data_IF_866490275256
#
_entry.id   IF_866490275256
#
_cell.length_a   1.000
_cell.length_b   1.000
_cell.length_c   1.000
_cell.angle_alpha   90.00
_cell.angle_beta   90.00
_cell.angle_gamma   90.00
#
_symmetry.space_group_name_H-M   'P 1'
#
loop_
_entity.id
_entity.type
_entity.pdbx_description
1 polymer ?
#
# COMPACT_ATOMS: atom_id res chain seq x y z
N UNK A 1 -15.50 -29.34 -2.38
CA UNK A 1 -14.46 -28.52 -1.15
C UNK A 1 -14.59 -27.18 -1.89
N UNK A 2 -14.70 -26.67 -0.69
CA UNK A 2 -14.75 -24.83 -0.44
C UNK A 2 -13.26 -24.71 -0.52
N UNK A 3 -13.06 -23.40 -1.79
CA UNK A 3 -11.40 -23.09 -1.96
C UNK A 3 -11.04 -22.23 -0.54
N UNK A 4 -10.23 -22.89 0.09
CA UNK A 4 -9.21 -22.35 1.25
C UNK A 4 -9.39 -21.00 0.95
N UNK A 5 -9.35 -19.63 1.31
CA UNK A 5 -9.41 -18.17 1.29
C UNK A 5 -7.90 -18.35 1.42
N UNK A 6 -7.42 -18.08 0.43
CA UNK A 6 -5.97 -17.59 0.85
C UNK A 6 -5.80 -16.60 1.72
N UNK A 7 -4.90 -16.79 2.87
CA UNK A 7 -4.88 -15.71 4.04
C UNK A 7 -4.21 -14.71 3.01
N UNK A 8 -4.85 -13.72 2.95
CA UNK A 8 -3.81 -11.92 2.85
C UNK A 8 -2.78 -12.15 3.43
N UNK A 9 -1.81 -12.54 2.83
CA UNK A 9 -0.23 -12.42 3.51
C UNK A 9 -0.19 -10.63 3.89
N UNK A 10 0.77 -10.14 5.39
CA UNK A 10 1.09 -9.11 5.51
C UNK A 10 2.27 -8.49 4.57
N UNK A 11 1.63 -6.88 4.12
CA UNK A 11 2.92 -6.61 3.56
C UNK A 11 3.87 -5.97 4.12
N UNK A 12 5.29 -6.12 4.00
CA UNK A 12 6.34 -5.54 4.54
C UNK A 12 6.90 -4.48 3.87
N UNK A 13 7.83 -3.49 3.77
CA UNK A 13 8.37 -3.05 3.27
C UNK A 13 9.95 -1.95 3.76
N UNK A 14 10.59 -1.65 2.88
CA UNK A 14 11.17 -0.87 3.31
C UNK A 14 12.08 0.34 2.30
N UNK A 15 11.62 1.65 2.63
CA UNK A 15 12.12 2.60 1.88
C UNK A 15 13.60 2.97 1.92
N UNK A 16 14.33 3.04 0.67
CA UNK A 16 15.84 3.92 0.57
C UNK A 16 16.14 4.90 0.04
N UNK A 17 16.97 5.80 0.03
CA UNK A 17 18.09 6.96 -0.57
C UNK A 17 18.58 6.00 -1.48
N UNK A 18 19.08 5.68 -2.79
CA UNK A 18 20.16 4.94 -3.44
C UNK A 18 20.99 6.24 -4.06
N UNK A 19 21.94 5.92 -3.51
CA UNK A 19 23.59 6.87 -3.84
C UNK A 19 23.91 5.88 -4.64
N UNK A 20 24.69 6.92 -6.04
CA UNK A 20 25.12 6.15 -6.78
C UNK A 20 26.88 6.90 -7.00
N UNK A 21 27.91 5.83 -6.58
CA UNK A 21 29.08 6.28 -6.18
C UNK A 21 29.59 6.64 -7.94
N UNK A 22 29.11 5.79 -8.92
CA UNK A 22 29.76 6.49 -10.56
C UNK A 22 28.56 6.76 -11.13
N UNK A 23 28.69 8.30 -11.58
CA UNK A 23 27.83 9.11 -12.46
C UNK A 23 27.35 8.47 -14.05
N UNK A 24 28.11 7.53 -14.07
CA UNK A 24 27.69 6.49 -15.39
C UNK A 24 26.48 5.75 -15.01
N UNK A 25 26.87 4.66 -13.76
CA UNK A 25 25.52 4.12 -13.35
C UNK A 25 24.30 4.73 -13.04
N UNK A 26 24.49 6.09 -12.66
CA UNK A 26 23.60 6.82 -12.38
C UNK A 26 23.05 7.15 -13.48
N UNK A 27 23.66 7.72 -14.50
CA UNK A 27 22.83 7.94 -16.26
C UNK A 27 22.31 6.71 -16.72
N UNK A 28 22.81 5.55 -16.50
CA UNK A 28 22.40 4.07 -16.97
C UNK A 28 20.97 3.63 -16.25
N UNK A 29 20.86 4.22 -14.61
CA UNK A 29 19.96 3.86 -14.13
C UNK A 29 18.46 4.73 -14.43
N UNK A 30 19.08 5.65 -14.69
CA UNK A 30 17.68 6.92 -15.41
C UNK A 30 17.31 6.87 -16.75
N UNK A 31 18.07 6.57 -17.35
CA UNK A 31 17.84 6.32 -18.79
C UNK A 31 17.11 4.89 -18.81
N UNK A 32 17.14 3.64 -17.76
CA UNK A 32 16.16 2.28 -18.03
C UNK A 32 15.01 3.06 -16.95
N UNK A 33 14.83 3.38 -16.42
CA UNK A 33 13.57 4.23 -15.69
C UNK A 33 12.83 5.10 -16.70
N UNK A 34 13.52 5.74 -18.00
CA UNK A 34 12.76 6.59 -18.22
C UNK A 34 11.90 5.27 -19.33
N UNK A 35 12.96 4.50 -19.90
CA UNK A 35 12.37 3.44 -20.84
C UNK A 35 11.52 2.62 -20.13
N UNK A 36 11.74 1.86 -19.12
CA UNK A 36 10.77 1.37 -18.47
C UNK A 36 9.12 1.59 -18.31
N UNK A 37 9.19 3.30 -18.09
CA UNK A 37 8.03 4.11 -17.77
C UNK A 37 7.58 4.49 -19.15
N UNK A 38 8.12 4.60 -20.04
CA UNK A 38 7.45 4.51 -21.82
C UNK A 38 7.04 2.83 -21.83
N UNK A 39 7.79 2.00 -21.89
CA UNK A 39 7.07 0.55 -21.51
C UNK A 39 5.89 0.36 -21.42
N UNK A 40 5.57 0.57 -19.81
CA UNK A 40 4.39 0.57 -19.45
C UNK A 40 3.40 1.65 -20.02
N UNK A 41 3.72 2.47 -20.27
CA UNK A 41 2.44 3.25 -20.84
C UNK A 41 2.53 2.58 -21.99
N UNK A 42 2.85 1.98 -23.05
CA UNK A 42 3.00 0.97 -24.16
C UNK A 42 1.98 0.33 -23.67
N UNK A 43 2.38 -0.58 -22.77
CA UNK A 43 1.83 -2.04 -22.80
C UNK A 43 0.40 -1.68 -22.03
N UNK A 44 0.01 -0.49 -21.32
CA UNK A 44 -1.31 -0.05 -20.85
C UNK A 44 -1.88 -0.05 -21.92
N UNK A 45 -1.68 1.02 -22.61
CA UNK A 45 -2.38 1.33 -24.10
C UNK A 45 -2.76 0.14 -25.10
N UNK A 46 -1.57 -1.16 -25.26
CA UNK A 46 -1.72 -2.02 -25.83
C UNK A 46 -3.01 -2.87 -25.43
N UNK A 47 -3.02 -3.34 -23.83
CA UNK A 47 -3.85 -4.71 -23.16
C UNK A 47 -5.02 -3.69 -23.05
N UNK A 48 -5.22 -2.26 -23.78
CA UNK A 48 -7.10 -1.45 -23.72
C UNK A 48 -7.01 -2.22 -25.23
N UNK A 49 -6.27 -2.14 -26.00
CA UNK A 49 -6.88 -3.20 -27.14
C UNK A 49 -6.56 -4.69 -27.47
N UNK A 50 -6.73 -5.51 -26.23
CA UNK A 50 -6.52 -6.78 -26.28
C UNK A 50 -5.41 -7.21 -26.81
N UNK A 51 -4.08 -6.57 -26.33
CA UNK A 51 -3.01 -7.48 -26.52
C UNK A 51 -2.68 -7.90 -26.09
N UNK A 52 -2.20 -9.38 -25.83
CA UNK A 52 -1.56 -10.64 -24.62
C UNK A 52 -0.77 -10.01 -24.19
N UNK A 53 -0.22 -10.59 -22.87
CA UNK A 53 0.91 -10.65 -22.17
C UNK A 53 2.42 -10.81 -22.61
N UNK A 54 2.14 -12.23 -23.46
CA UNK A 54 3.20 -12.67 -24.21
C UNK A 54 3.59 -11.91 -25.83
N UNK A 55 2.51 -11.34 -26.57
CA UNK A 55 2.71 -11.25 -27.49
C UNK A 55 3.94 -9.53 -27.02
N UNK A 56 3.45 -9.00 -26.02
CA UNK A 56 4.35 -7.55 -25.95
C UNK A 56 5.37 -8.17 -25.06
N UNK A 57 5.31 -8.66 -24.34
CA UNK A 57 7.13 -9.33 -23.73
C UNK A 57 8.01 -10.05 -24.18
N UNK A 58 7.83 -10.60 -25.32
CA UNK A 58 8.59 -11.91 -25.76
C UNK A 58 9.79 -11.37 -26.37
N UNK A 59 10.76 -11.98 -26.76
CA UNK A 59 12.23 -11.25 -26.97
C UNK A 59 12.12 -10.30 -28.28
N UNK A 60 11.18 -10.84 -29.29
CA UNK A 60 10.80 -10.13 -30.77
C UNK A 60 9.79 -9.05 -30.45
N UNK A 61 9.19 -9.05 -29.31
CA UNK A 61 8.02 -8.58 -29.00
C UNK A 61 8.19 -6.66 -28.73
N UNK A 62 7.41 -6.18 -29.00
CA UNK A 62 7.38 -4.62 -28.75
C UNK A 62 8.05 -3.69 -27.72
N UNK A 63 7.88 -4.81 -26.26
CA UNK A 63 8.75 -4.03 -25.72
C UNK A 63 10.30 -4.41 -25.68
N UNK A 64 10.54 -5.34 -25.88
CA UNK A 64 11.93 -5.68 -25.73
C UNK A 64 12.79 -4.91 -27.25
N UNK A 65 12.13 -4.66 -28.41
CA UNK A 65 12.44 -4.12 -29.36
C UNK A 65 12.21 -2.59 -29.61
N UNK A 66 11.43 -2.10 -28.98
CA UNK A 66 11.40 -0.63 -29.19
C UNK A 66 11.88 -0.15 -27.70
N UNK A 67 11.84 -0.78 -26.62
CA UNK A 67 12.67 0.24 -25.69
C UNK A 67 13.31 -0.88 -24.62
N UNK A 68 14.48 -1.94 -25.90
CA UNK A 68 15.09 -2.29 -25.46
C UNK A 68 15.38 -2.62 -24.17
N UNK A 69 14.31 -3.28 -23.58
CA UNK A 69 14.19 -3.93 -22.57
C UNK A 69 14.45 -5.47 -22.48
N UNK A 70 14.81 -6.17 -21.41
CA UNK A 70 15.66 -7.24 -21.50
C UNK A 70 13.81 -7.79 -21.14
N UNK A 71 13.84 -9.27 -21.44
CA UNK A 71 12.33 -10.17 -21.69
C UNK A 71 11.74 -9.65 -20.02
N UNK A 72 12.39 -9.63 -18.80
CA UNK A 72 11.93 -10.03 -17.71
C UNK A 72 11.33 -8.50 -17.00
N UNK A 73 12.13 -7.08 -17.47
CA UNK A 73 11.85 -5.73 -17.52
C UNK A 73 10.60 -5.50 -18.56
N UNK A 74 10.43 -6.30 -19.35
CA UNK A 74 8.86 -6.16 -20.49
C UNK A 74 7.53 -6.79 -19.92
N UNK A 75 8.20 -8.12 -19.00
CA UNK A 75 6.66 -8.51 -18.42
C UNK A 75 6.66 -7.73 -17.30
N UNK A 76 7.70 -7.17 -16.67
CA UNK A 76 7.41 -6.37 -15.34
C UNK A 76 6.89 -5.14 -15.36
N UNK A 77 7.08 -4.57 -16.96
CA UNK A 77 5.88 -3.40 -17.21
C UNK A 77 4.71 -3.66 -18.10
N UNK A 78 4.38 -4.99 -18.14
CA UNK A 78 3.37 -5.64 -18.56
C UNK A 78 2.58 -5.85 -17.50
N UNK A 79 2.75 -6.68 -16.42
CA UNK A 79 2.42 -6.59 -15.03
C UNK A 79 1.88 -5.07 -14.28
N UNK A 80 2.75 -4.58 -14.36
CA UNK A 80 2.46 -2.90 -13.89
C UNK A 80 1.24 -2.42 -14.62
N UNK A 81 1.32 -2.42 -15.56
CA UNK A 81 0.30 -1.61 -16.84
C UNK A 81 -0.98 -2.91 -16.29
N UNK A 82 -1.21 -4.30 -16.35
CA UNK A 82 -2.43 -4.19 -15.85
C UNK A 82 -2.89 -4.25 -14.64
N UNK A 83 -2.18 -3.96 -13.42
CA UNK A 83 -2.05 -3.74 -12.11
C UNK A 83 -2.71 -2.21 -12.10
N UNK A 84 -2.38 -1.51 -13.09
CA UNK A 84 -2.97 0.00 -13.21
C UNK A 84 -4.16 0.03 -13.64
N UNK A 85 -4.62 -0.73 -14.91
CA UNK A 85 -5.62 -1.12 -15.40
C UNK A 85 -6.91 -1.97 -14.28
N UNK A 86 -6.42 -2.60 -13.48
CA UNK A 86 -7.35 -3.20 -12.61
C UNK A 86 -7.96 -2.23 -11.36
N UNK A 87 -6.50 -1.45 -11.00
CA UNK A 87 -7.14 -0.53 -10.03
C UNK A 87 -7.52 0.47 -10.43
N UNK A 88 -7.72 0.97 -11.82
CA UNK A 88 -8.97 2.01 -12.58
C UNK A 88 -10.00 1.40 -12.35
N UNK A 89 -10.15 0.14 -13.01
CA UNK A 89 -11.60 -0.73 -12.97
C UNK A 89 -12.14 -1.15 -11.52
N UNK A 90 -11.57 -1.64 -10.55
CA UNK A 90 -12.47 -1.43 -9.32
C UNK A 90 -12.90 -0.06 -8.30
N UNK A 91 -12.01 0.65 -9.33
CA UNK A 91 -12.22 2.37 -8.59
C UNK A 91 -13.57 2.88 -9.35
N UNK A 92 -14.34 2.27 -10.51
CA UNK A 92 -15.17 2.52 -11.12
C UNK A 92 -14.57 3.66 -12.35
N UNK A 93 -13.37 4.37 -12.55
CA UNK A 93 -13.18 4.63 -12.96
C UNK A 93 -12.73 4.88 -14.57
N UNK A 94 -12.88 5.29 -15.66
CA UNK A 94 -12.58 4.68 -17.36
C UNK A 94 -11.32 4.13 -16.89
N UNK A 95 -10.68 3.38 -18.16
CA UNK A 95 -9.58 3.51 -17.75
C UNK A 95 -8.89 4.00 -18.88
N UNK A 96 -9.69 4.47 -20.26
CA UNK A 96 -9.31 4.72 -21.46
C UNK A 96 -8.80 6.80 -20.87
N UNK A 97 -9.14 6.94 -19.20
CA UNK A 97 -9.03 8.57 -18.79
C UNK A 97 -8.27 8.45 -18.05
N UNK A 98 -7.11 7.00 -18.01
CA UNK A 98 -6.15 7.40 -17.25
C UNK A 98 -4.97 8.39 -17.70
N UNK A 99 -4.38 9.27 -16.54
CA UNK A 99 -4.11 10.28 -16.37
C UNK A 99 -2.18 9.77 -16.12
N UNK A 100 -1.42 9.33 -16.84
CA UNK A 100 0.21 9.09 -16.83
C UNK A 100 0.84 10.52 -15.75
N UNK A 101 1.61 10.22 -14.58
CA UNK A 101 1.93 11.22 -13.92
C UNK A 101 1.34 11.98 -13.16
N UNK A 102 -0.10 11.77 -12.73
CA UNK A 102 -1.10 11.93 -11.51
C UNK A 102 -1.70 13.28 -12.48
N UNK A 103 -3.06 13.03 -12.57
CA UNK A 103 -4.19 13.90 -12.87
C UNK A 103 -4.12 15.08 -12.25
N UNK A 104 -3.53 15.23 -10.70
CA UNK A 104 -3.95 16.77 -10.39
C UNK A 104 -2.33 17.49 -10.52
N UNK A 105 -1.50 16.72 -11.39
CA UNK A 105 -0.52 17.84 -11.64
C UNK A 105 -0.72 17.88 -13.31
N UNK A 106 -1.42 17.11 -13.49
CA UNK A 106 -1.22 18.00 -15.12
C UNK A 106 -2.35 18.87 -15.14
N UNK A 107 -3.50 18.69 -13.91
CA UNK A 107 -4.41 20.08 -13.87
C UNK A 107 -3.70 21.22 -13.31
N UNK A 108 -2.60 21.37 -12.55
CA UNK A 108 -1.93 22.30 -12.44
C UNK A 108 -1.06 22.66 -13.26
N UNK A 109 -0.86 22.02 -13.90
CA UNK A 109 0.11 22.20 -15.64
C UNK A 109 -0.83 23.15 -16.41
N UNK A 110 -2.18 22.73 -16.79
CA UNK A 110 -3.10 23.16 -17.87
C UNK A 110 -3.57 24.97 -17.13
N UNK A 111 -3.53 24.76 -15.88
CA UNK A 111 -4.04 26.45 -15.17
C UNK A 111 -2.87 27.40 -15.75
N UNK A 112 -1.58 27.40 -16.17
CA UNK A 112 -0.94 28.23 -16.47
C UNK A 112 -0.71 29.49 -15.39
N UNK A 113 -1.07 29.64 -13.97
CA UNK A 113 -0.79 30.83 -13.22
C UNK A 113 0.55 30.60 -12.34
N UNK A 114 1.37 29.50 -12.73
CA UNK A 114 2.44 29.53 -11.77
C UNK A 114 3.29 30.23 -13.18
N UNK A 115 4.73 30.87 -12.83
CA UNK A 115 5.20 31.62 -13.46
C UNK A 115 7.05 30.94 -12.45
N UNK A 116 8.27 31.28 -13.29
CA UNK A 116 9.75 30.95 -12.63
C UNK A 116 9.79 29.78 -12.02
N UNK A 117 10.50 29.94 -11.26
CA UNK A 117 10.90 28.63 -9.89
C UNK A 117 9.91 27.99 -9.57
N UNK A 118 8.54 28.33 -9.18
CA UNK A 118 7.84 27.09 -8.73
C UNK A 118 6.99 26.37 -10.16
N UNK A 119 6.98 27.10 -11.51
CA UNK A 119 6.96 26.32 -12.68
C UNK A 119 7.69 25.15 -13.36
N UNK A 120 8.87 25.73 -13.02
CA UNK A 120 10.07 25.00 -13.28
C UNK A 120 10.37 23.54 -12.10
N UNK A 121 10.03 23.80 -11.04
CA UNK A 121 9.31 22.84 -10.05
C UNK A 121 8.45 22.05 -10.49
N UNK A 122 7.49 22.02 -10.73
CA UNK A 122 6.19 21.55 -11.23
C UNK A 122 6.20 20.53 -12.56
N UNK A 123 6.91 21.36 -13.39
CA UNK A 123 7.31 20.72 -14.25
C UNK A 123 8.12 19.17 -14.60
N UNK A 124 9.47 19.80 -13.35
CA UNK A 124 10.14 18.52 -12.77
C UNK A 124 9.43 17.22 -12.32
N UNK A 125 8.77 17.78 -11.38
CA UNK A 125 7.58 16.80 -10.70
C UNK A 125 7.08 15.77 -11.30
N UNK A 126 6.54 16.83 -12.78
CA UNK A 126 5.60 15.84 -13.75
C UNK A 126 6.86 15.06 -14.44
N UNK A 127 7.60 15.37 -14.95
CA UNK A 127 8.49 14.53 -15.95
C UNK A 127 8.85 13.17 -15.24
N UNK A 128 9.59 13.55 -13.47
CA UNK A 128 9.80 12.67 -12.86
C UNK A 128 8.87 11.47 -12.63
N UNK A 129 7.46 11.71 -12.34
CA UNK A 129 6.61 11.03 -12.33
C UNK A 129 5.81 10.28 -13.47
N UNK A 130 6.39 10.72 -14.52
CA UNK A 130 6.26 10.26 -16.12
C UNK A 130 7.18 8.90 -16.43
N UNK A 131 8.46 9.31 -15.73
CA UNK A 131 9.63 8.80 -16.55
C UNK A 131 10.44 7.83 -15.36
N UNK A 132 10.12 8.32 -14.38
CA UNK A 132 11.29 7.78 -13.40
C UNK A 132 10.90 6.64 -12.27
N UNK A 133 10.16 5.86 -13.00
CA UNK A 133 9.64 4.31 -12.59
C UNK A 133 10.37 3.19 -13.20
N UNK A 134 11.08 2.20 -11.97
CA UNK A 134 11.38 0.82 -12.83
C UNK A 134 10.42 0.09 -11.61
N UNK A 135 10.10 -0.75 -12.09
CA UNK A 135 9.48 -2.10 -11.10
C UNK A 135 10.01 -3.20 -11.89
N UNK A 136 10.24 -4.00 -10.47
CA UNK A 136 10.97 -5.47 -10.77
C UNK A 136 10.51 -6.58 -9.94
N UNK A 137 9.85 -7.41 -9.88
CA UNK A 137 9.09 -8.63 -8.66
C UNK A 137 10.26 -9.77 -8.73
N UNK A 138 9.90 -10.25 -7.24
CA UNK A 138 11.16 -10.88 -7.05
C UNK A 138 10.38 -12.62 -7.30
N UNK A 139 11.31 -13.68 -7.90
CA UNK A 139 11.45 -14.11 -8.40
C UNK A 139 11.76 -15.59 -6.95
N UNK A 140 11.16 -16.46 -6.51
CA UNK A 140 11.78 -17.40 -5.23
C UNK A 140 13.24 -18.43 -6.34
N UNK A 141 12.90 -19.00 -7.39
CA UNK A 141 13.31 -20.05 -8.66
C UNK A 141 15.17 -19.20 -8.63
N UNK A 142 14.77 -17.35 -8.52
CA UNK A 142 15.96 -16.99 -8.71
C UNK A 142 16.42 -16.22 -7.87
N UNK A 143 16.32 -16.95 -6.95
CA UNK A 143 17.22 -16.09 -5.21
C UNK A 143 16.96 -14.61 -5.22
N UNK A 144 15.63 -14.14 -5.24
CA UNK A 144 15.07 -13.42 -4.43
C UNK A 144 14.51 -12.18 -6.17
N UNK A 145 15.44 -10.96 -6.27
CA UNK A 145 15.34 -10.26 -7.36
C UNK A 145 16.24 -10.55 -8.08
N UNK A 146 16.46 -10.44 -9.35
CA UNK A 146 17.26 -10.75 -10.65
C UNK A 146 17.69 -9.14 -11.41
N UNK A 147 16.37 -8.59 -11.45
CA UNK A 147 16.84 -7.40 -11.97
C UNK A 147 17.09 -6.43 -11.10
N UNK A 148 16.95 -6.21 -9.75
CA UNK A 148 17.27 -5.18 -9.02
C UNK A 148 17.20 -6.14 -7.79
N UNK A 149 18.86 -6.35 -7.76
CA UNK A 149 19.50 -7.35 -6.26
C UNK A 149 19.94 -6.74 -4.99
N UNK A 150 19.81 -6.81 -4.33
CA UNK A 150 20.15 -6.44 -3.25
C UNK A 150 21.86 -7.23 -2.83
N UNK A 151 22.52 -7.24 -2.10
CA UNK A 151 23.72 -7.67 -2.00
C UNK A 151 24.63 -7.09 -0.77
N UNK A 152 24.93 -7.51 -0.24
CA UNK A 152 26.12 -6.94 0.92
C UNK A 152 27.65 -7.25 0.81
N UNK A 153 28.11 -6.13 0.57
CA UNK A 153 29.57 -6.06 0.64
C UNK A 153 30.19 -5.01 1.54
N UNK A 154 31.39 -5.28 1.97
CA UNK A 154 32.13 -4.70 2.70
C UNK A 154 31.26 -4.14 3.89
N UNK A 155 30.24 -4.77 4.71
CA UNK A 155 29.55 -3.90 5.20
C UNK A 155 28.43 -3.26 4.75
N UNK A 156 28.43 -3.00 3.96
CA UNK A 156 27.02 -2.03 2.91
C UNK A 156 26.15 -2.78 2.37
N UNK A 157 25.04 -2.16 2.38
CA UNK A 157 24.12 -2.69 1.71
C UNK A 157 23.86 -2.31 -0.23
N UNK A 158 24.12 -2.71 -0.90
CA UNK A 158 24.39 -1.86 -2.59
C UNK A 158 22.70 -3.00 -3.34
N UNK A 159 22.55 -2.17 -4.41
CA UNK A 159 21.18 -2.37 -5.39
C UNK A 159 22.08 -2.75 -6.38
N UNK A 160 22.32 -3.70 -7.12
CA UNK A 160 22.42 -3.99 -8.57
C UNK A 160 21.42 -3.82 -9.34
N UNK A 161 21.57 -3.13 -9.98
CA UNK A 161 20.43 -2.76 -11.42
C UNK A 161 21.04 -3.47 -12.48
N UNK A 162 19.86 -4.26 -13.19
CA UNK A 162 20.32 -4.74 -14.79
C UNK A 162 20.02 -3.77 -15.56
N UNK A 163 20.95 -3.80 -16.22
CA UNK A 163 20.54 -2.84 -17.49
C UNK A 163 20.35 -3.42 -18.41
N UNK A 164 19.74 -4.61 -18.98
CA UNK A 164 19.41 -5.45 -19.89
C UNK A 164 20.03 -6.17 -20.72
N UNK A 165 21.31 -5.34 -20.81
CA UNK A 165 22.73 -5.32 -21.86
C UNK A 165 23.40 -6.58 -21.42
N UNK A 166 23.62 -6.88 -20.53
CA UNK A 166 24.33 -7.96 -19.72
C UNK A 166 25.24 -6.66 -19.09
N UNK A 167 25.35 -5.58 -18.74
CA UNK A 167 25.64 -4.48 -17.65
C UNK A 167 24.79 -4.27 -16.84
N UNK A 168 25.48 -4.15 -15.37
CA UNK A 168 24.96 -3.78 -14.04
C UNK A 168 24.99 -2.61 -13.72
N UNK A 169 24.32 -1.40 -13.23
CA UNK A 169 25.01 -0.07 -12.57
C UNK A 169 24.48 -0.56 -10.63
N UNK A 170 25.39 -0.21 -9.74
CA UNK A 170 25.07 -0.28 -8.50
C UNK A 170 25.35 1.19 -7.76
N UNK A 171 24.23 1.10 -7.09
CA UNK A 171 23.40 1.78 -5.75
C UNK A 171 24.12 1.46 -4.55
N UNK A 172 24.77 2.38 -3.55
CA UNK A 172 24.37 2.54 -2.12
C UNK A 172 22.73 2.02 -1.56
N UNK A 173 22.33 1.47 -0.61
CA UNK A 173 21.47 1.72 -0.24
C UNK A 173 21.43 2.17 1.15
N UNK A 174 20.89 3.54 1.24
CA UNK A 174 21.15 4.53 2.52
C UNK A 174 19.26 4.08 3.44
N UNK A 175 19.33 3.54 4.55
CA UNK A 175 17.89 3.60 5.27
C UNK A 175 18.18 3.74 6.00
N UNK A 176 17.43 4.10 7.35
CA UNK A 176 16.94 4.22 8.54
C UNK A 176 15.97 3.16 8.69
N UNK A 177 15.44 2.76 7.83
CA UNK A 177 13.84 1.90 8.15
C UNK A 177 13.51 1.20 9.37
N UNK A 178 12.86 0.96 10.20
CA UNK A 178 12.98 0.15 11.08
C UNK A 178 12.76 -1.36 10.85
N UNK A 179 12.55 -1.58 9.51
CA UNK A 179 12.26 -3.64 9.02
C UNK A 179 13.74 -3.67 8.44
N UNK A 180 14.74 -2.58 8.04
CA UNK A 180 16.14 -3.03 8.04
C UNK A 180 16.26 -4.65 7.71
N UNK A 181 16.20 -4.97 9.44
CA UNK A 181 16.94 -6.18 9.89
C UNK A 181 16.08 -7.69 8.85
N UNK A 182 14.94 -7.05 8.76
CA UNK A 182 13.55 -7.87 8.11
C UNK A 182 14.04 -8.66 7.06
N UNK A 183 14.42 -7.38 6.31
CA UNK A 183 14.99 -6.93 4.65
C UNK A 183 16.21 -8.01 4.84
N UNK A 184 17.10 -7.68 5.04
CA UNK A 184 18.32 -8.24 5.54
C UNK A 184 18.57 -9.44 5.62
N UNK A 185 17.69 -10.17 6.90
CA UNK A 185 17.22 -11.90 6.99
C UNK A 185 16.96 -12.02 5.49
N UNK A 186 15.72 -11.74 4.63
CA UNK A 186 15.06 -11.94 3.59
C UNK A 186 16.08 -12.32 2.60
N UNK A 187 17.23 -11.86 2.44
CA UNK A 187 18.29 -11.18 1.32
C UNK A 187 19.04 -12.33 1.97
N UNK A 188 19.44 -12.56 2.60
CA UNK A 188 20.23 -13.56 3.24
C UNK A 188 19.32 -15.28 3.18
N UNK A 189 18.60 -15.47 2.91
CA UNK A 189 17.29 -16.20 2.90
C UNK A 189 17.51 -16.90 1.82
N UNK A 190 17.69 -15.58 0.88
CA UNK A 190 17.09 -15.71 -1.04
C UNK A 190 15.91 -15.64 -1.27
N UNK A 191 14.45 -15.28 -0.29
CA UNK A 191 13.86 -15.22 -0.15
C UNK A 191 13.01 -13.70 -1.24
N UNK A 192 11.87 -14.03 -2.12
CA UNK A 192 11.60 -13.29 -3.20
C UNK A 192 11.17 -11.73 -2.63
N UNK A 193 11.35 -10.71 -3.10
CA UNK A 193 11.05 -9.45 -2.68
C UNK A 193 11.07 -8.55 -3.85
N UNK A 194 10.11 -7.64 -3.82
CA UNK A 194 9.75 -6.95 -5.11
C UNK A 194 10.88 -5.55 -4.87
N UNK A 195 11.07 -4.78 -5.85
CA UNK A 195 11.77 -3.28 -6.00
C UNK A 195 11.06 -2.56 -6.68
N UNK A 196 10.67 -1.37 -6.69
CA UNK A 196 10.12 -0.20 -7.25
C UNK A 196 11.05 1.17 -6.59
N UNK A 197 11.72 1.56 -8.14
CA UNK A 197 12.62 2.48 -8.07
C UNK A 197 11.81 3.80 -8.50
N UNK A 198 11.41 5.38 -7.57
CA UNK A 198 11.23 5.98 -7.51
C UNK A 198 12.09 7.35 -8.44
N UNK A 199 11.89 8.26 -8.83
CA UNK A 199 12.27 9.36 -9.16
C UNK A 199 11.82 10.68 -8.58
N UNK A 200 12.16 11.01 -7.53
CA UNK A 200 11.90 12.51 -6.60
C UNK A 200 13.30 13.52 -6.75
N UNK A 201 12.96 14.47 -7.04
CA UNK A 201 13.95 16.05 -7.16
C UNK A 201 15.05 15.77 -7.54
N UNK A 202 15.22 14.92 -8.72
CA UNK A 202 16.88 14.13 -8.98
C UNK A 202 17.35 13.01 -8.21
N UNK A 203 16.52 12.22 -7.29
CA UNK A 203 17.19 11.66 -6.30
C UNK A 203 16.41 10.12 -6.58
N UNK A 204 17.00 9.15 -6.74
CA UNK A 204 16.01 7.52 -6.80
C UNK A 204 15.81 6.67 -5.49
N UNK A 205 14.88 7.19 -5.13
CA UNK A 205 14.77 5.97 -3.85
C UNK A 205 13.83 4.84 -4.48
N UNK A 206 14.12 3.68 -3.56
CA UNK A 206 13.98 2.22 -3.75
C UNK A 206 12.84 1.96 -2.77
N UNK A 207 11.85 1.15 -3.12
CA UNK A 207 11.02 0.79 -2.18
C UNK A 207 10.91 -0.71 -2.28
N UNK A 208 11.17 -1.33 -1.67
CA UNK A 208 11.40 -2.44 -1.64
C UNK A 208 10.15 -3.15 -0.75
N UNK A 209 9.23 -4.18 -1.32
CA UNK A 209 8.42 -5.12 -0.22
C UNK A 209 8.63 -6.51 -0.71
N UNK A 210 7.89 -6.50 0.52
CA UNK A 210 7.28 -8.74 0.11
C UNK A 210 6.03 -8.71 0.98
N UNK A 211 5.98 -10.09 0.87
CA UNK A 211 4.84 -10.97 1.65
C UNK A 211 5.34 -11.31 2.67
N UNK A 212 4.61 -11.41 3.76
CA UNK A 212 5.28 -12.23 4.97
C UNK A 212 3.46 -13.15 5.92
N UNK A 213 3.42 -14.07 5.57
CA UNK A 213 2.25 -15.06 6.20
C UNK A 213 1.92 -14.66 7.40
N UNK A 214 0.92 -14.32 7.30
CA UNK A 214 0.34 -13.91 8.88
C UNK A 214 0.76 -15.01 10.03
N UNK A 215 1.44 -15.02 11.32
CA UNK A 215 1.30 -16.05 12.24
C UNK A 215 -0.35 -16.91 12.02
N UNK A 216 0.12 -18.05 12.72
CA UNK A 216 -1.03 -18.82 13.07
C UNK A 216 -1.99 -18.33 14.40
N UNK A 217 -3.61 -18.38 14.06
CA UNK A 217 -4.21 -17.82 15.10
C UNK A 217 -4.31 -18.54 16.26
N UNK A 218 -3.57 -17.80 17.03
CA UNK A 218 -3.44 -17.98 18.60
C UNK A 218 -4.58 -17.54 19.47
N UNK A 219 -5.20 -17.02 18.89
CA UNK A 219 -6.56 -16.49 20.22
C UNK A 219 -7.36 -16.98 19.09
N UNK A 220 -9.07 -17.32 19.17
CA UNK A 220 -10.04 -17.52 18.34
C UNK A 220 -11.00 -17.38 19.03
N UNK A 221 -12.24 -17.04 18.81
CA UNK A 221 -13.54 -16.99 18.87
C UNK A 221 -14.36 -17.92 20.08
N UNK A 222 -13.48 -18.79 20.18
CA UNK A 222 -14.00 -19.67 21.30
C UNK A 222 -13.85 -19.40 22.54
N UNK A 223 -12.96 -18.84 22.54
CA UNK A 223 -12.20 -17.90 23.87
C UNK A 223 -13.45 -17.04 24.60
N UNK A 224 -14.26 -16.54 23.47
CA UNK A 224 -15.33 -15.17 24.12
C UNK A 224 -14.66 -14.45 22.98
N UNK A 225 -15.30 -13.16 22.63
CA UNK A 225 -14.63 -11.99 22.17
C UNK A 225 -15.25 -10.62 22.70
N UNK A 226 -14.18 -9.60 22.52
CA UNK A 226 -14.18 -8.48 22.60
C UNK A 226 -15.10 -7.89 21.44
N UNK A 227 -16.00 -7.08 21.36
CA UNK A 227 -17.12 -6.50 20.43
C UNK A 227 -16.31 -4.65 20.50
N UNK A 228 -16.54 -4.47 18.85
CA UNK A 228 -16.03 -3.27 18.77
C UNK A 228 -17.40 -2.24 18.34
N UNK A 229 -18.10 -1.21 18.63
CA UNK A 229 -18.70 -0.35 18.11
C UNK A 229 -18.20 1.10 18.46
N UNK A 230 -18.56 2.01 17.32
CA UNK A 230 -17.93 3.70 17.90
C UNK A 230 -19.02 4.54 17.45
N UNK A 231 -18.92 4.84 18.46
CA UNK A 231 -19.96 5.97 18.90
C UNK A 231 -19.85 7.46 18.65
N UNK A 232 -20.45 8.58 17.82
CA UNK A 232 -20.13 9.75 17.53
C UNK A 232 -20.35 10.68 18.66
N UNK A 233 -21.59 10.46 19.31
CA UNK A 233 -21.55 11.24 20.74
C UNK A 233 -22.22 10.50 21.94
N UNK A 234 -21.17 10.81 22.88
CA UNK A 234 -20.00 11.48 22.98
C UNK A 234 -19.18 10.36 22.16
N UNK A 235 -17.98 11.12 21.37
CA UNK A 235 -16.87 10.28 20.27
C UNK A 235 -16.34 9.78 21.05
N UNK A 236 -16.11 8.24 21.38
CA UNK A 236 -16.00 7.09 21.75
C UNK A 236 -16.15 5.59 20.77
N UNK A 237 -14.81 4.50 21.23
CA UNK A 237 -15.01 3.44 20.47
C UNK A 237 -15.61 2.78 22.33
N UNK A 238 -16.66 2.05 22.12
CA UNK A 238 -17.26 0.84 22.53
C UNK A 238 -17.08 -0.48 22.42
N UNK A 239 -16.26 -0.69 24.08
CA UNK A 239 -15.76 -2.08 23.94
C UNK A 239 -16.62 -3.40 24.93
N UNK A 240 -17.12 -4.12 24.10
CA UNK A 240 -18.07 -5.35 24.97
C UNK A 240 -17.12 -6.13 25.20
N UNK A 241 -16.58 -7.10 26.40
CA UNK A 241 -16.06 -8.11 26.62
C UNK A 241 -17.11 -8.83 26.89
N UNK A 242 -17.12 -10.34 25.86
CA UNK A 242 -18.28 -11.30 26.05
C UNK A 242 -17.96 -12.39 25.42
N UNK A 243 -18.27 -13.20 27.00
CA UNK A 243 -17.74 -14.54 27.38
C UNK A 243 -18.28 -15.64 25.97
N UNK A 244 -17.85 -17.07 25.92
CA UNK A 244 -17.81 -17.62 24.66
C UNK A 244 -19.66 -17.77 24.76
N UNK A 245 -20.35 -18.27 26.30
CA UNK A 245 -21.56 -18.71 25.87
C UNK A 245 -22.00 -17.18 25.48
N UNK A 246 -22.15 -16.13 25.55
CA UNK A 246 -22.28 -15.07 25.08
C UNK A 246 -22.79 -14.12 25.96
N UNK A 247 -23.18 -14.33 27.65
CA UNK A 247 -22.84 -13.26 28.62
C UNK A 247 -21.82 -12.12 28.70
N UNK A 248 -22.01 -11.03 29.00
CA UNK A 248 -21.12 -9.74 28.83
C UNK A 248 -20.66 -9.81 29.88
N UNK A 249 -19.05 -10.08 29.80
CA UNK A 249 -18.29 -9.54 31.12
C UNK A 249 -17.77 -8.66 31.72
N UNK A 250 -17.50 -7.65 30.62
CA UNK A 250 -17.26 -5.99 30.96
C UNK A 250 -17.54 -5.20 30.21
N UNK A 251 -17.76 -4.12 30.42
CA UNK A 251 -18.00 -3.02 29.11
C UNK A 251 -17.17 -1.83 29.54
N UNK A 252 -16.12 -1.45 28.37
CA UNK A 252 -15.27 -0.04 28.21
C UNK A 252 -15.63 0.64 27.31
N UNK A 253 -15.36 2.03 27.62
CA UNK A 253 -14.66 2.96 26.84
C UNK A 253 -13.64 3.63 26.30
N UNK A 254 -13.21 3.86 25.05
CA UNK A 254 -11.88 4.46 24.82
C UNK A 254 -12.28 6.24 24.42
N UNK A 255 -11.72 6.99 24.39
CA UNK A 255 -11.82 8.37 23.92
C UNK A 255 -11.80 8.30 22.50
N UNK A 256 -11.77 9.13 21.74
CA UNK A 256 -11.40 9.40 20.82
C UNK A 256 -11.82 10.89 20.21
N UNK A 257 -11.74 11.58 21.44
CA UNK A 257 -11.75 13.10 21.42
C UNK A 257 -10.33 13.63 20.66
N UNK A 258 -9.27 13.24 21.02
CA UNK A 258 -8.00 13.39 20.69
C UNK A 258 -7.51 13.13 19.42
N UNK A 259 -8.47 12.49 18.53
CA UNK A 259 -8.04 12.39 17.24
C UNK A 259 -8.46 13.45 17.02
N UNK A 260 -9.46 14.64 17.67
CA UNK A 260 -10.27 15.57 16.48
C UNK A 260 -8.93 16.98 17.17
N UNK A 261 -8.31 16.67 18.23
CA UNK A 261 -7.66 18.03 19.28
C UNK A 261 -6.29 18.03 18.43
N UNK A 262 -5.64 16.35 17.72
CA UNK A 262 -4.52 16.53 17.19
C UNK A 262 -4.40 17.35 16.22
N UNK A 263 -3.39 18.03 15.96
CA UNK A 263 -3.11 18.93 14.73
C UNK A 263 -2.81 18.89 13.16
N UNK A 264 -2.53 17.93 13.00
CA UNK A 264 -2.08 17.52 11.65
C UNK A 264 -2.54 16.29 11.46
N UNK A 265 -2.43 15.69 10.39
CA UNK A 265 -2.74 13.95 9.98
C UNK A 265 -1.65 13.41 10.54
N UNK A 266 -0.59 13.33 10.82
CA UNK A 266 0.88 11.88 10.99
C UNK A 266 0.14 12.34 12.92
N UNK A 267 0.21 13.25 13.84
CA UNK A 267 -0.21 13.03 15.24
C UNK A 267 -1.97 12.79 14.94
N UNK A 268 -2.72 12.54 14.52
CA UNK A 268 -3.93 12.04 14.46
C UNK A 268 -4.08 10.07 13.91
N UNK A 269 -2.79 10.10 13.08
CA UNK A 269 -2.38 8.64 12.86
C UNK A 269 -1.87 8.00 13.94
N UNK A 270 -1.49 8.30 14.68
CA UNK A 270 -0.52 8.15 15.64
C UNK A 270 -1.72 7.83 16.71
N UNK A 271 -2.09 8.41 17.12
CA UNK A 271 -3.31 8.13 17.80
C UNK A 271 -4.02 7.19 17.73
N UNK A 272 -4.64 7.33 16.19
CA UNK A 272 -5.44 6.14 16.11
C UNK A 272 -4.85 4.46 16.03
N UNK A 273 -3.24 4.67 16.32
CA UNK A 273 -2.66 3.70 16.12
C UNK A 273 -2.51 3.07 17.98
N UNK A 274 -2.33 4.45 18.85
CA UNK A 274 -2.18 4.05 20.12
C UNK A 274 -3.55 3.40 20.49
N UNK A 275 -4.89 3.67 20.05
CA UNK A 275 -5.90 3.14 20.20
C UNK A 275 -6.59 1.73 19.66
N UNK A 276 -5.63 1.85 18.90
CA UNK A 276 -5.81 0.16 18.21
C UNK A 276 -4.59 -0.91 18.58
N UNK A 277 -3.57 -0.15 19.66
CA UNK A 277 -2.47 -1.06 20.10
C UNK A 277 -3.67 -1.58 21.38
N UNK A 278 -4.04 -0.42 22.26
CA UNK A 278 -4.89 -0.55 23.23
C UNK A 278 -6.07 -1.32 23.19
N UNK A 279 -7.26 -1.82 22.10
CA UNK A 279 -8.01 -2.42 21.20
C UNK A 279 -7.16 -4.09 21.26
N UNK A 280 -6.09 -4.32 20.72
CA UNK A 280 -5.78 -5.87 20.34
C UNK A 280 -4.92 -5.82 21.88
N UNK A 281 -4.01 -4.70 22.83
CA UNK A 281 -3.80 -5.29 24.43
C UNK A 281 -4.73 -6.04 24.86
N UNK A 282 -5.82 -5.40 24.84
CA UNK A 282 -7.58 -6.14 25.67
C UNK A 282 -7.72 -7.56 25.53
N UNK A 283 -7.82 -7.14 24.11
CA UNK A 283 -7.73 -8.91 23.97
C UNK A 283 -6.94 -9.78 23.65
N UNK A 284 -5.61 -9.76 23.82
CA UNK A 284 -4.43 -10.73 24.17
C UNK A 284 -4.54 -10.66 25.49
N UNK A 285 -4.60 -9.51 26.59
CA UNK A 285 -4.72 -9.96 28.13
C UNK A 285 -6.27 -10.83 28.45
N UNK A 286 -7.15 -10.67 27.99
CA UNK A 286 -7.97 -11.75 28.15
C UNK A 286 -8.47 -13.28 26.73
N UNK A 287 -7.40 -12.76 26.13
CA UNK A 287 -7.28 -14.67 25.61
C UNK A 287 -8.57 -14.34 24.40
N UNK A 288 -9.42 -13.31 24.14
CA UNK A 288 -10.24 -13.53 22.94
C UNK A 288 -10.18 -13.28 21.66
N UNK A 289 -11.18 -13.25 20.60
CA UNK A 289 -11.07 -12.81 19.27
C UNK A 289 -11.64 -11.07 19.25
N UNK A 290 -11.51 -10.58 18.35
CA UNK A 290 -12.06 -9.04 17.98
C UNK A 290 -13.14 -9.67 17.09
N UNK A 291 -14.21 -8.96 17.37
CA UNK A 291 -15.73 -8.87 16.24
C UNK A 291 -15.81 -6.96 16.11
N UNK A 292 -15.83 -7.09 14.97
CA UNK A 292 -16.12 -5.86 14.26
C UNK A 292 -17.01 -5.83 13.50
N UNK A 293 -17.93 -4.62 12.87
CA UNK A 293 -18.60 -4.63 11.91
C UNK A 293 -17.77 -4.65 10.41
N UNK A 294 -18.80 -5.66 9.46
CA UNK A 294 -18.44 -5.55 8.43
C UNK A 294 -17.48 -4.06 7.44
N UNK A 295 -16.45 -3.73 7.12
CA UNK A 295 -15.94 -2.36 6.25
C UNK A 295 -16.90 -1.83 5.26
N UNK A 296 -17.27 -3.00 4.53
CA UNK A 296 -17.95 -2.97 2.94
C UNK A 296 -19.30 -2.81 3.36
N UNK A 297 -19.99 -2.57 4.41
CA UNK A 297 -20.96 -1.68 4.46
C UNK A 297 -20.76 -0.41 5.38
N UNK A 298 -19.57 -0.16 5.96
CA UNK A 298 -19.44 1.09 6.10
C UNK A 298 -20.35 2.68 5.13
N UNK A 299 -20.88 3.18 4.72
CA UNK A 299 -21.53 3.99 4.35
C UNK A 299 -20.50 5.12 3.80
N UNK A 300 -20.27 5.16 2.44
CA UNK A 300 -19.60 5.92 1.54
C UNK A 300 -20.59 7.43 1.16
N UNK A 301 -20.97 8.22 1.99
CA UNK A 301 -21.72 9.35 1.28
C UNK A 301 -20.66 9.86 0.19
N UNK A 302 -21.38 10.17 -0.99
CA UNK A 302 -20.92 11.29 -2.42
C UNK A 302 -21.73 13.10 -1.76
N UNK A 303 -21.12 13.86 -2.36
CA UNK A 303 -21.11 15.03 -2.48
C UNK A 303 -22.54 15.38 -3.23
N UNK A 304 -23.66 15.52 -2.34
CA UNK A 304 -24.73 15.63 -2.47
C UNK A 304 -26.42 14.63 -2.40
N UNK A 305 -25.70 13.77 -0.81
CA UNK A 305 -26.69 13.19 -0.09
C UNK A 305 -27.62 14.16 0.84
N UNK A 306 -28.22 15.27 0.45
CA UNK A 306 -29.06 15.73 1.28
C UNK A 306 -28.77 16.36 2.44
N UNK A 307 -27.92 15.53 3.53
CA UNK A 307 -27.78 16.28 4.89
C UNK A 307 -26.88 17.46 5.04
N UNK A 308 -27.45 18.11 6.00
CA UNK A 308 -26.73 18.96 6.58
C UNK A 308 -25.40 19.32 6.78
N UNK A 309 -24.22 20.66 6.91
CA UNK A 309 -23.32 21.03 7.08
C UNK A 309 -22.81 20.02 8.51
N UNK A 310 -23.53 20.02 9.45
CA UNK A 310 -23.15 19.52 10.43
C UNK A 310 -23.19 18.49 10.61
N UNK A 311 -24.33 17.52 10.24
CA UNK A 311 -24.25 15.85 9.86
C UNK A 311 -23.29 15.48 9.35
N UNK A 312 -22.78 16.04 8.05
CA UNK A 312 -21.16 15.83 6.90
C UNK A 312 -20.38 16.13 8.01
N UNK A 313 -19.91 17.38 9.00
CA UNK A 313 -19.10 17.25 10.07
C UNK A 313 -18.90 15.79 11.03
N UNK A 314 -19.58 15.79 11.27
CA UNK A 314 -20.29 14.42 12.54
C UNK A 314 -19.83 13.19 11.94
N UNK A 315 -20.35 13.27 10.40
CA UNK A 315 -18.95 11.86 9.59
C UNK A 315 -18.08 12.00 9.26
N UNK A 316 -17.63 12.92 9.19
CA UNK A 316 -16.36 13.27 8.58
C UNK A 316 -15.09 13.02 9.68
N UNK A 317 -15.74 12.92 11.14
CA UNK A 317 -14.73 12.95 11.94
C UNK A 317 -14.65 11.37 12.38
N UNK A 318 -15.52 10.52 11.29
CA UNK A 318 -15.48 9.37 11.49
C UNK A 318 -14.13 8.50 10.92
N UNK A 319 -13.33 8.37 12.10
CA UNK A 319 -12.23 7.35 11.64
C UNK A 319 -12.12 6.27 11.89
N UNK A 320 -13.69 5.48 12.01
CA UNK A 320 -14.21 4.47 11.86
C UNK A 320 -13.34 3.42 11.29
N UNK A 321 -13.39 3.44 9.83
CA UNK A 321 -12.72 2.68 9.26
C UNK A 321 -11.29 3.01 9.08
N UNK A 322 -10.69 3.75 9.06
CA UNK A 322 -9.19 4.03 9.69
C UNK A 322 -8.72 2.95 11.12
N UNK A 323 -9.46 3.33 11.97
CA UNK A 323 -9.52 2.73 12.97
C UNK A 323 -9.72 0.83 13.00
N UNK A 324 -10.88 0.60 12.57
CA UNK A 324 -11.05 -1.06 12.20
C UNK A 324 -9.99 -1.38 11.21
N UNK A 325 -9.37 -0.92 10.50
CA UNK A 325 -8.34 -1.40 9.55
C UNK A 325 -6.91 -1.62 10.43
N UNK A 326 -6.58 -0.62 11.00
CA UNK A 326 -5.11 -0.58 11.98
C UNK A 326 -6.07 -2.29 13.57
N UNK A 327 -6.81 -2.03 13.91
CA UNK A 327 -7.14 -3.23 14.75
C UNK A 327 -7.06 -4.31 13.62
N UNK A 328 -7.91 -4.48 12.52
CA UNK A 328 -7.73 -5.56 12.09
C UNK A 328 -5.96 -5.71 11.86
N UNK A 329 -5.27 -4.88 11.29
CA UNK A 329 -3.98 -5.31 10.60
C UNK A 329 -2.72 -5.58 11.91
N UNK A 330 -3.48 -5.50 12.91
CA UNK A 330 -2.20 -5.61 14.25
C UNK A 330 -2.98 -6.83 15.05
N UNK A 331 -4.38 -7.02 14.96
CA UNK A 331 -4.84 -8.13 15.55
C UNK A 331 -3.82 -9.29 14.66
N UNK A 332 -3.93 -9.48 13.25
CA UNK A 332 -3.48 -10.32 12.65
C UNK A 332 -1.86 -10.34 13.05
N UNK A 333 -1.05 -9.70 13.02
CA UNK A 333 0.30 -9.02 13.27
C UNK A 333 0.42 -10.26 14.77
N UNK A 334 -0.58 -10.03 15.63
CA UNK A 334 -0.71 -10.82 16.46
C UNK A 334 -1.46 -11.86 17.01
N UNK A 335 -1.54 -12.63 16.02
CA UNK A 335 -2.54 -14.31 15.82
C UNK A 335 -3.94 -14.07 16.44
N UNK A 336 -4.31 -12.71 16.57
CA UNK A 336 -5.48 -12.44 17.36
C UNK A 336 -6.83 -12.98 15.91
N UNK A 337 -7.21 -13.22 16.14
CA UNK A 337 -8.89 -13.65 15.00
C UNK A 337 -9.82 -12.61 15.36
N UNK A 338 -9.64 -11.86 13.80
CA UNK A 338 -11.12 -11.01 13.86
C UNK A 338 -12.38 -11.31 13.09
N UNK A 339 -13.25 -11.44 13.49
CA UNK A 339 -14.69 -11.91 13.30
C UNK A 339 -15.50 -10.55 12.82
N UNK A 340 -15.89 -10.52 11.58
CA UNK A 340 -16.70 -9.39 11.13
C UNK A 340 -18.38 -9.97 10.86
N UNK A 341 -18.80 -9.00 11.45
CA UNK A 341 -20.08 -9.24 11.36
C UNK A 341 -20.83 -8.18 10.41
N UNK A 342 -22.51 -9.06 10.30
CA UNK A 342 -23.05 -8.01 8.95
C UNK A 342 -24.22 -7.44 9.71
N UNK A 343 -23.92 -5.82 9.55
CA UNK A 343 -25.05 -4.99 10.37
C UNK A 343 -26.31 -4.91 10.26
N UNK A 344 -26.89 -5.89 9.61
CA UNK A 344 -28.48 -5.99 8.87
C UNK A 344 -29.05 -5.62 10.22
N UNK A 345 -29.00 -5.90 11.47
CA UNK A 345 -29.74 -6.12 12.81
C UNK A 345 -29.24 -4.96 14.19
N UNK A 346 -28.37 -4.24 13.49
CA UNK A 346 -27.54 -3.25 14.27
C UNK A 346 -28.37 -2.43 13.83
N UNK A 347 -28.28 -1.85 12.04
CA UNK A 347 -29.03 -0.89 11.56
C UNK A 347 -30.00 0.02 12.07
N UNK A 348 -30.97 -0.69 13.09
CA UNK A 348 -32.42 -0.37 13.26
C UNK A 348 -31.97 0.87 14.65
N UNK A 349 -31.15 0.13 15.24
CA UNK A 349 -30.68 0.79 16.66
C UNK A 349 -29.29 1.99 16.39
N UNK A 350 -28.80 1.77 15.42
CA UNK A 350 -27.74 3.09 14.36
C UNK A 350 -28.87 3.97 13.90
N UNK A 351 -29.81 3.74 13.58
CA UNK A 351 -30.54 4.84 13.24
C UNK A 351 -31.11 5.66 14.20
N UNK A 352 -30.74 5.55 15.18
CA UNK A 352 -31.15 6.38 16.50
C UNK A 352 -29.78 6.60 17.08
N UNK A 353 -28.47 6.67 16.70
CA UNK A 353 -27.03 6.73 17.07
C UNK A 353 -27.00 8.13 16.33
N UNK A 354 -27.31 8.69 15.43
CA UNK A 354 -26.76 9.56 14.90
C UNK A 354 -27.40 10.69 14.79
#
# INVERSE_FOLDING_TARGET
MPKRGMRKGEFRGVQALLVFPSQEDQKSTLDLMRRFSAALRYAYNRSLQGWSREALKRENGPLCTLFHLNTRHADDATLKAQALLDSARERGEDPRKVVFGGRGLFEQLKRKHLSGKPLKSLKQEWKEKRQGLLYSRGDRTKGGNLNLRLETEGGALWLRVNLGNGRYAWALVKTGHPNLNALLQRVYASLPYNVELSLKEGKVYAHITWTEEPPPLTITKENGVLALDVNSDPYHLALALVSPDGNLKRHLALSLEEVDRAENRGAKELVLWKVAHRVVSLALEHGVAIATERLKYLRKTMRGDGTGRAFRRKEHRFAYASILRKVHSLARKRGVQVVEVNPQDTSTIGMLKY
#
